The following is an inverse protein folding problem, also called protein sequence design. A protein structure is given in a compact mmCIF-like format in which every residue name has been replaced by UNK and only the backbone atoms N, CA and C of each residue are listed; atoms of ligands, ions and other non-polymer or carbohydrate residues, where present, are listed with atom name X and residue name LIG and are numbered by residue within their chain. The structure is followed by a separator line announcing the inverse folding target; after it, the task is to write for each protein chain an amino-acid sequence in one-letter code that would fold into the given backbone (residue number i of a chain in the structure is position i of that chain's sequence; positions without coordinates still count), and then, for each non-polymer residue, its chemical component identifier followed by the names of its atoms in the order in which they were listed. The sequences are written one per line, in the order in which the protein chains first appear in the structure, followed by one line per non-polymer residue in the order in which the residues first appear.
data_IF_891868608238
#
_entry.id   IF_891868608238
#
_cell.length_a   1.000
_cell.length_b   1.000
_cell.length_c   1.000
_cell.angle_alpha   90.00
_cell.angle_beta   90.00
_cell.angle_gamma   90.00
#
_symmetry.space_group_name_H-M   'P 1'
#
loop_
_entity.id
_entity.type
_entity.pdbx_description
1 polymer ?
#
# COMPACT_ATOMS: atom_id res chain seq x y z
N UNK A 1 15.30 -16.00 -12.72
CA UNK A 1 16.64 -16.76 -13.29
C UNK A 1 16.43 -18.26 -12.25
N UNK A 2 16.78 -19.21 -13.10
CA UNK A 2 16.86 -20.74 -13.03
C UNK A 2 18.09 -20.57 -12.25
N UNK A 3 18.53 -21.30 -10.99
CA UNK A 3 19.62 -21.38 -10.25
C UNK A 3 20.16 -22.53 -10.74
N UNK A 4 21.45 -23.07 -10.88
CA UNK A 4 22.20 -23.95 -11.25
C UNK A 4 22.06 -25.73 -10.31
N UNK A 5 21.79 -25.19 -8.88
CA UNK A 5 21.10 -26.26 -8.29
C UNK A 5 20.31 -26.79 -8.21
N UNK A 6 18.96 -25.99 -9.11
CA UNK A 6 17.74 -25.82 -9.35
C UNK A 6 17.00 -24.91 -8.11
N UNK A 7 16.05 -24.56 -8.55
CA UNK A 7 15.02 -23.44 -8.04
C UNK A 7 15.47 -22.23 -8.58
N UNK A 8 14.64 -20.98 -8.32
CA UNK A 8 14.82 -20.02 -9.16
C UNK A 8 15.43 -18.67 -7.61
N UNK A 9 16.23 -17.68 -8.51
CA UNK A 9 16.28 -16.33 -7.86
C UNK A 9 15.13 -15.41 -8.72
N UNK A 10 14.58 -14.57 -8.07
CA UNK A 10 13.81 -13.67 -8.22
C UNK A 10 14.29 -12.50 -7.89
N UNK A 11 14.29 -11.29 -8.84
CA UNK A 11 14.64 -9.67 -8.43
C UNK A 11 13.43 -9.51 -7.65
N UNK A 12 13.04 -8.85 -6.24
CA UNK A 12 12.01 -8.42 -6.00
C UNK A 12 12.09 -6.63 -6.18
N UNK A 13 11.00 -6.23 -6.18
CA UNK A 13 11.07 -4.75 -5.67
C UNK A 13 11.57 -4.30 -4.27
N UNK A 14 12.23 -3.34 -4.49
CA UNK A 14 13.14 -2.52 -3.23
C UNK A 14 12.32 -2.58 -1.77
N UNK A 15 12.91 -2.81 -0.86
CA UNK A 15 12.29 -2.48 0.64
C UNK A 15 12.67 -1.36 0.98
N UNK A 16 12.28 -0.68 2.64
CA UNK A 16 12.79 0.34 2.98
C UNK A 16 12.89 1.63 2.29
N UNK A 17 13.49 2.15 2.11
CA UNK A 17 14.03 3.43 1.38
C UNK A 17 14.27 3.13 -0.20
N UNK A 18 14.13 2.57 -0.23
CA UNK A 18 14.33 1.64 -1.89
C UNK A 18 16.05 1.71 -2.21
N UNK A 19 16.57 1.42 -1.57
CA UNK A 19 18.13 1.27 -1.69
C UNK A 19 18.99 -0.13 -2.01
N UNK A 20 18.19 -0.75 -0.97
CA UNK A 20 18.75 -2.18 -0.74
C UNK A 20 17.94 -3.61 -2.29
N UNK A 21 19.07 -3.56 -2.80
CA UNK A 21 18.76 -4.91 -4.00
C UNK A 21 17.97 -6.22 -2.86
N UNK A 22 16.70 -6.66 -3.09
CA UNK A 22 16.00 -7.61 -2.83
C UNK A 22 16.19 -8.95 -3.77
N UNK A 23 16.32 -10.05 -3.25
CA UNK A 23 16.45 -11.38 -4.27
C UNK A 23 15.24 -12.46 -3.60
N UNK A 24 14.75 -12.89 -3.81
CA UNK A 24 13.74 -13.82 -3.26
C UNK A 24 14.53 -15.03 -3.68
N UNK A 25 14.50 -16.22 -3.03
CA UNK A 25 15.38 -17.20 -3.34
C UNK A 25 14.06 -18.62 -2.99
N UNK A 26 13.98 -19.26 -4.01
CA UNK A 26 12.89 -20.51 -4.49
C UNK A 26 13.65 -21.41 -4.50
N UNK A 27 13.68 -22.58 -3.45
CA UNK A 27 14.83 -23.53 -3.17
C UNK A 27 13.73 -24.66 -3.05
N UNK A 28 14.14 -26.06 -3.64
CA UNK A 28 13.92 -27.35 -3.11
C UNK A 28 14.26 -27.41 -1.28
N UNK A 29 13.23 -27.46 -1.03
CA UNK A 29 13.06 -27.54 0.90
C UNK A 29 14.43 -28.25 1.63
N UNK A 30 15.30 -29.21 0.93
CA UNK A 30 16.46 -29.59 0.91
C UNK A 30 17.96 -28.82 1.45
N UNK A 31 17.39 -28.24 0.24
CA UNK A 31 18.56 -26.82 -0.05
C UNK A 31 18.54 -25.75 0.73
N UNK A 32 17.89 -25.43 1.55
CA UNK A 32 17.45 -24.39 2.66
C UNK A 32 18.86 -24.05 3.45
N UNK A 33 18.66 -25.06 3.92
CA UNK A 33 19.84 -24.65 5.14
C UNK A 33 21.09 -24.25 4.18
N UNK A 34 21.91 -25.27 3.15
CA UNK A 34 22.75 -25.25 3.04
C UNK A 34 23.44 -24.09 2.04
N UNK A 35 21.89 -23.62 1.56
CA UNK A 35 21.85 -22.22 1.25
C UNK A 35 22.22 -21.06 2.18
N UNK A 36 21.91 -21.04 3.28
CA UNK A 36 21.76 -19.88 4.39
C UNK A 36 22.81 -20.59 4.81
N UNK A 37 23.74 -21.38 5.00
CA UNK A 37 25.23 -21.00 5.22
C UNK A 37 25.89 -20.74 4.59
N UNK A 38 26.30 -21.12 2.79
CA UNK A 38 26.64 -19.92 2.37
C UNK A 38 26.10 -19.00 2.38
N UNK A 39 25.12 -17.71 2.29
CA UNK A 39 25.22 -16.57 2.41
C UNK A 39 25.55 -16.16 3.45
N UNK A 40 25.90 -17.04 4.85
CA UNK A 40 25.86 -16.17 6.02
C UNK A 40 27.85 -16.22 5.89
N UNK A 41 28.69 -17.36 5.48
CA UNK A 41 29.77 -17.32 4.63
C UNK A 41 30.29 -16.28 3.77
N UNK A 42 29.28 -15.93 3.22
CA UNK A 42 29.23 -14.48 2.07
C UNK A 42 29.37 -13.15 2.96
N UNK A 43 28.85 -13.04 4.09
CA UNK A 43 29.31 -12.31 5.10
C UNK A 43 26.81 -11.61 5.60
N UNK A 44 26.25 -12.53 4.88
CA UNK A 44 24.69 -12.61 5.20
C UNK A 44 24.77 -12.28 6.79
N UNK A 45 23.55 -11.34 7.39
CA UNK A 45 22.96 -11.77 9.07
C UNK A 45 21.66 -12.04 8.65
N UNK A 46 20.96 -12.61 9.51
CA UNK A 46 19.52 -12.90 9.90
C UNK A 46 18.88 -11.77 10.22
N UNK A 47 17.38 -11.64 10.01
CA UNK A 47 16.95 -10.62 9.79
C UNK A 47 15.44 -11.32 10.53
N UNK A 48 14.82 -10.40 11.58
CA UNK A 48 13.68 -10.95 11.88
C UNK A 48 12.57 -10.55 11.36
N UNK A 49 11.17 -11.60 10.90
CA UNK A 49 10.10 -11.05 9.99
C UNK A 49 9.73 -9.75 10.34
N UNK A 50 9.44 -9.46 11.48
CA UNK A 50 8.87 -8.04 11.77
C UNK A 50 9.70 -6.90 11.58
N UNK A 51 11.08 -7.12 10.66
CA UNK A 51 12.14 -6.24 10.63
C UNK A 51 11.54 -6.25 9.18
N UNK A 52 11.41 -7.13 8.35
CA UNK A 52 11.22 -7.40 7.13
C UNK A 52 9.72 -6.22 6.67
N UNK A 53 8.74 -6.81 7.72
CA UNK A 53 7.74 -6.16 7.86
C UNK A 53 7.67 -4.12 7.58
N UNK A 54 8.65 -4.07 8.63
CA UNK A 54 8.81 -2.86 8.91
C UNK A 54 9.18 -2.06 7.37
N UNK A 55 10.21 -2.57 6.84
CA UNK A 55 10.53 -2.13 5.55
C UNK A 55 9.92 -2.38 4.53
N UNK A 56 8.49 -3.08 4.66
CA UNK A 56 7.98 -3.69 3.44
C UNK A 56 6.79 -2.45 3.79
N UNK A 57 6.44 -2.15 4.83
CA UNK A 57 5.16 -1.00 5.30
C UNK A 57 5.88 0.23 4.92
N UNK A 58 7.05 0.58 5.13
CA UNK A 58 8.00 1.85 5.13
C UNK A 58 8.10 2.07 3.04
N UNK A 59 8.58 0.72 2.89
CA UNK A 59 8.18 0.54 1.01
C UNK A 59 6.84 0.90 0.60
N UNK A 60 5.64 1.00 1.19
CA UNK A 60 4.07 1.51 1.11
C UNK A 60 4.18 -0.05 -0.26
N UNK A 61 4.65 -1.15 0.37
CA UNK A 61 4.14 -2.87 -0.13
C UNK A 61 2.97 -3.30 0.87
N UNK A 62 1.67 -3.41 -0.13
CA UNK A 62 0.83 -3.90 0.60
C UNK A 62 1.04 -5.42 0.37
N UNK A 63 0.10 -5.98 1.20
CA UNK A 63 -0.46 -7.37 1.61
C UNK A 63 -1.94 -7.26 0.95
N UNK A 64 -2.22 -8.55 -0.34
CA UNK A 64 -3.49 -8.57 -0.83
C UNK A 64 -4.10 -9.78 0.81
N UNK A 65 -5.93 -8.46 0.74
CA UNK A 65 -6.63 -9.59 1.90
C UNK A 65 -6.55 -8.69 3.66
N UNK A 66 -4.91 -7.97 3.55
CA UNK A 66 -4.52 -7.29 5.27
C UNK A 66 -5.02 -5.83 4.60
N UNK A 67 -4.12 -5.42 4.11
CA UNK A 67 -3.92 -3.96 3.47
C UNK A 67 -4.61 -3.83 2.32
N UNK A 68 -5.55 -4.31 1.69
CA UNK A 68 -6.62 -4.70 1.30
C UNK A 68 -7.65 -4.95 1.45
N UNK A 69 -9.14 -4.71 1.15
CA UNK A 69 -10.32 -5.25 1.13
C UNK A 69 -10.97 -5.39 -0.21
N UNK A 70 -12.18 -6.69 0.37
CA UNK A 70 -13.12 -7.02 -0.62
C UNK A 70 -13.73 -6.20 -1.86
N UNK A 71 -13.58 -4.08 -1.61
CA UNK A 71 -14.13 -3.20 -2.25
C UNK A 71 -12.97 -2.92 -3.37
N UNK A 72 -11.25 -2.96 -3.00
CA UNK A 72 -10.32 -2.60 -3.15
C UNK A 72 -9.81 -2.85 -4.67
N UNK A 73 -10.08 -1.89 -5.19
CA UNK A 73 -9.23 -1.99 -6.98
C UNK A 73 -7.36 -1.69 -6.63
N UNK A 74 -7.47 -2.27 -7.91
CA UNK A 74 -5.94 -1.63 -8.37
C UNK A 74 -5.05 -0.60 -8.19
N UNK A 75 -6.24 0.39 -8.64
CA UNK A 75 -6.22 1.84 -8.77
C UNK A 75 -6.01 2.41 -7.49
N UNK A 76 -6.24 1.99 -6.76
CA UNK A 76 -6.58 2.42 -5.30
C UNK A 76 -4.48 2.15 -4.59
N UNK A 77 -3.86 1.62 -4.96
CA UNK A 77 -2.67 0.63 -4.49
C UNK A 77 -1.57 0.78 -5.50
N UNK A 78 -0.49 0.53 -4.93
CA UNK A 78 0.46 0.78 -6.05
C UNK A 78 0.94 -0.57 -7.17
N UNK A 79 0.10 -1.21 -7.26
CA UNK A 79 -0.49 -2.64 -8.18
C UNK A 79 -0.82 -1.80 -9.59
N UNK A 80 -1.39 -0.96 -9.92
CA UNK A 80 -1.53 -0.58 -11.85
C UNK A 80 -0.64 -0.70 -12.21
N UNK A 81 0.83 -0.34 -11.50
CA UNK A 81 2.11 -0.09 -12.02
C UNK A 81 2.71 -1.56 -12.70
N UNK A 82 2.23 -2.68 -11.67
CA UNK A 82 3.11 -4.26 -11.42
C UNK A 82 2.46 -5.32 -11.90
N UNK A 83 0.33 -4.79 -11.59
CA UNK A 83 0.04 -6.42 -11.90
C UNK A 83 -1.26 -6.41 -12.39
N UNK A 84 -0.72 -4.89 -13.41
CA UNK A 84 -2.37 -4.97 -14.14
C UNK A 84 -1.53 -4.68 -15.36
N UNK A 85 -1.99 -5.59 -16.51
CA UNK A 85 -1.88 -4.50 -18.12
C UNK A 85 -2.67 -4.54 -18.19
N UNK A 86 -3.20 -3.04 -18.70
CA UNK A 86 -3.73 -2.37 -19.42
C UNK A 86 -4.61 -2.35 -21.13
N UNK A 87 -3.61 -3.34 -21.82
CA UNK A 87 -3.09 -3.52 -23.00
C UNK A 87 -3.64 -5.17 -23.21
N UNK A 88 -3.65 -6.10 -22.15
CA UNK A 88 -3.41 -7.49 -22.57
C UNK A 88 -5.22 -7.97 -22.79
N UNK A 89 -5.72 -8.53 -23.13
CA UNK A 89 -7.15 -9.43 -23.61
C UNK A 89 -7.86 -9.25 -22.36
N UNK A 90 -9.35 -9.36 -22.69
CA UNK A 90 -10.34 -9.25 -22.03
C UNK A 90 -9.90 -10.00 -20.64
N UNK A 91 -9.88 -9.65 -19.21
CA UNK A 91 -10.12 -9.86 -18.03
C UNK A 91 -11.09 -9.49 -17.34
N UNK A 92 -11.61 -10.41 -16.58
CA UNK A 92 -12.21 -9.89 -15.29
C UNK A 92 -12.53 -8.68 -14.47
N UNK A 93 -13.21 -8.03 -14.40
CA UNK A 93 -13.00 -6.63 -14.11
C UNK A 93 -12.13 -5.64 -14.71
N UNK A 94 -11.80 -5.70 -15.68
CA UNK A 94 -10.86 -4.76 -16.55
C UNK A 94 -12.21 -3.90 -16.62
N UNK A 95 -13.00 -3.57 -16.88
CA UNK A 95 -13.97 -2.34 -17.20
C UNK A 95 -14.19 -1.31 -16.23
N UNK A 96 -13.93 -2.14 -14.95
CA UNK A 96 -13.73 -0.87 -13.61
C UNK A 96 -12.39 0.08 -13.26
N UNK A 97 -11.34 -1.03 -13.80
CA UNK A 97 -10.31 -0.57 -13.61
C UNK A 97 -10.15 0.77 -14.43
N UNK A 98 -10.13 0.34 -15.94
CA UNK A 98 -9.97 0.70 -17.27
C UNK A 98 -10.80 2.44 -16.92
N UNK A 99 -12.29 2.38 -16.63
CA UNK A 99 -13.16 3.56 -16.50
C UNK A 99 -12.40 4.38 -15.76
N UNK A 100 -11.54 3.73 -14.00
CA UNK A 100 -11.25 4.40 -13.32
C UNK A 100 -9.88 5.25 -13.61
N UNK A 101 -8.72 4.53 -14.48
CA UNK A 101 -8.02 4.85 -15.00
C UNK A 101 -8.21 5.54 -16.07
N UNK A 102 -9.12 5.92 -16.55
CA UNK A 102 -9.23 6.66 -18.02
C UNK A 102 -10.38 7.89 -17.74
N UNK A 103 -10.91 7.86 -17.03
CA UNK A 103 -11.97 8.72 -16.31
C UNK A 103 -12.29 9.63 -14.98
N UNK A 104 -11.54 8.62 -13.99
CA UNK A 104 -11.84 8.86 -13.01
C UNK A 104 -10.22 9.01 -11.86
N UNK A 105 -10.50 9.77 -10.51
CA UNK A 105 -9.90 9.65 -9.10
C UNK A 105 -10.16 8.32 -8.69
N UNK A 106 -9.35 7.41 -8.04
CA UNK A 106 -9.79 6.51 -7.25
C UNK A 106 -10.44 6.85 -5.96
N UNK A 107 -11.52 6.07 -5.71
CA UNK A 107 -12.54 6.83 -4.38
C UNK A 107 -11.44 6.92 -2.47
N UNK A 108 -10.04 5.76 -3.24
CA UNK A 108 -9.46 5.57 -1.82
C UNK A 108 -7.94 5.59 -2.61
N UNK A 109 -6.95 5.96 -1.45
CA UNK A 109 -5.58 6.19 -1.81
C UNK A 109 -5.02 4.90 -0.32
N UNK A 110 -4.09 4.23 -0.91
CA UNK A 110 -3.07 3.30 0.17
C UNK A 110 -2.08 4.73 0.68
N UNK A 111 -2.21 5.09 1.85
CA UNK A 111 -1.15 5.64 2.49
C UNK A 111 -0.29 5.58 3.87
N UNK A 112 1.04 5.65 3.79
CA UNK A 112 1.26 5.83 5.18
C UNK A 112 0.86 6.35 5.91
N UNK A 113 0.61 5.74 7.26
CA UNK A 113 0.14 6.59 8.58
C UNK A 113 1.47 6.84 9.67
N UNK A 114 1.96 7.90 10.35
CA UNK A 114 3.05 7.78 11.35
C UNK A 114 2.06 7.27 12.85
N UNK A 115 1.98 6.64 13.36
CA UNK A 115 0.80 6.53 14.68
C UNK A 115 1.78 7.33 15.71
N UNK A 116 0.95 8.60 16.55
CA UNK A 116 1.49 8.22 18.19
C UNK A 116 0.26 8.05 18.74
N UNK A 117 0.71 7.52 20.06
CA UNK A 117 0.18 6.80 21.10
C UNK A 117 0.44 6.07 22.48
N UNK A 118 -0.09 6.15 23.57
CA UNK A 118 0.58 5.62 24.58
C UNK A 118 0.34 4.38 24.65
N UNK A 119 -0.42 3.36 23.76
CA UNK A 119 -0.45 2.33 23.59
C UNK A 119 0.42 1.22 23.61
N UNK A 120 0.42 0.40 24.52
CA UNK A 120 1.76 -0.96 24.10
C UNK A 120 0.75 -2.03 23.04
N UNK A 121 -0.12 -1.34 22.64
CA UNK A 121 -0.76 -2.25 21.51
C UNK A 121 -0.50 -1.59 20.54
N UNK A 122 -0.08 -2.66 19.21
CA UNK A 122 -0.79 -1.75 17.73
C UNK A 122 -2.03 -1.83 17.22
N UNK A 123 -2.35 -1.03 16.56
CA UNK A 123 -3.80 -1.44 15.60
C UNK A 123 -3.86 -2.37 15.15
N UNK A 124 -4.72 -2.92 15.36
CA UNK A 124 -5.26 -4.42 13.97
C UNK A 124 -5.49 -4.19 12.88
N UNK A 125 -4.95 -4.54 11.65
CA UNK A 125 -5.46 -4.56 10.68
C UNK A 125 -7.38 -4.69 10.27
N UNK A 126 -7.80 -3.41 9.96
CA UNK A 126 -9.44 -3.15 9.74
C UNK A 126 -9.54 -2.27 10.84
N UNK A 127 -8.88 -1.66 11.67
CA UNK A 127 -9.52 -0.92 12.58
C UNK A 127 -9.63 0.25 12.05
N UNK A 128 -11.19 1.09 12.09
CA UNK A 128 -11.43 2.27 11.26
C UNK A 128 -10.40 3.41 11.51
N UNK A 129 -9.92 4.24 10.55
CA UNK A 129 -9.16 5.41 10.74
C UNK A 129 -10.62 6.42 10.71
N UNK A 130 -10.48 7.12 11.51
CA UNK A 130 -11.06 8.35 11.73
C UNK A 130 -10.92 10.00 11.47
N UNK A 131 -11.69 10.63 10.86
CA UNK A 131 -11.27 12.63 10.76
C UNK A 131 -12.53 13.02 11.73
N UNK A 132 -12.14 13.83 13.06
CA UNK A 132 -13.36 13.47 14.11
C UNK A 132 -14.57 12.82 13.97
N UNK A 133 -15.38 12.79 13.98
CA UNK A 133 -16.22 11.50 14.31
C UNK A 133 -16.68 10.85 13.22
N UNK A 134 -16.20 11.07 12.07
CA UNK A 134 -16.31 10.02 10.43
C UNK A 134 -15.33 9.19 10.17
N UNK A 135 -15.71 8.22 10.12
CA UNK A 135 -14.90 6.98 9.33
C UNK A 135 -14.60 7.43 8.21
N UNK A 136 -13.30 7.49 7.74
CA UNK A 136 -12.60 7.74 6.30
C UNK A 136 -12.04 6.73 5.67
N UNK A 137 -11.33 6.01 6.54
CA UNK A 137 -10.56 4.64 5.65
C UNK A 137 -10.60 3.66 7.22
N UNK A 138 -9.40 2.46 6.42
CA UNK A 138 -9.44 1.43 7.66
C UNK A 138 -7.46 1.01 7.53
N UNK A 139 -7.22 1.08 8.76
CA UNK A 139 -5.90 0.50 8.58
C UNK A 139 -5.27 -1.11 8.37
N UNK A 140 -4.16 -1.14 7.37
CA UNK A 140 -3.93 -2.74 7.44
C UNK A 140 -2.84 -2.57 8.10
N UNK A 141 -1.58 -3.23 7.77
CA UNK A 141 -0.40 -3.89 8.62
C UNK A 141 -0.28 -2.66 9.27
N UNK A 142 0.36 -2.50 10.39
CA UNK A 142 0.97 -1.30 11.22
C UNK A 142 2.13 -2.51 12.26
N UNK A 143 3.27 -1.69 12.56
CA UNK A 143 4.57 -2.37 12.76
C UNK A 143 5.28 -1.39 13.11
N UNK A 144 6.29 -1.69 14.16
CA UNK A 144 7.25 -0.96 15.14
C UNK A 144 8.70 -0.68 14.07
N UNK A 145 8.79 0.26 13.26
CA UNK A 145 9.84 0.88 12.81
C UNK A 145 10.97 1.33 13.52
N UNK A 146 12.20 0.99 13.13
CA UNK A 146 13.50 0.82 14.22
C UNK A 146 13.73 2.72 13.89
N UNK A 147 13.29 3.63 13.02
CA UNK A 147 13.99 4.80 12.04
C UNK A 147 12.18 5.90 12.76
N UNK A 148 11.77 5.43 11.99
CA UNK A 148 10.01 6.52 11.65
C UNK A 148 9.33 5.71 12.64
N UNK A 149 9.48 5.06 14.01
CA UNK A 149 8.35 4.79 14.99
C UNK A 149 7.72 3.94 14.55
N UNK A 150 6.41 4.05 15.25
CA UNK A 150 4.69 3.16 15.07
C UNK A 150 4.43 3.59 13.42
N UNK A 151 4.09 2.74 12.21
CA UNK A 151 3.90 3.07 10.98
C UNK A 151 3.02 2.27 10.97
N UNK A 152 2.06 2.61 9.89
CA UNK A 152 1.28 1.53 9.21
C UNK A 152 0.30 2.14 7.49
N UNK A 153 0.12 0.91 6.94
CA UNK A 153 -0.11 0.96 5.85
C UNK A 153 -1.86 1.62 6.35
N UNK A 154 -2.57 2.28 5.51
CA UNK A 154 -4.13 2.74 5.34
C UNK A 154 -4.17 2.51 4.28
N UNK A 155 -5.98 2.96 3.81
CA UNK A 155 -6.91 2.88 2.41
C UNK A 155 -8.00 3.72 3.32
N UNK A 156 -7.23 5.12 2.59
CA UNK A 156 -8.03 6.28 3.08
C UNK A 156 -9.08 7.13 1.88
N UNK A 157 -10.11 7.36 2.29
CA UNK A 157 -11.26 8.20 1.13
C UNK A 157 -9.86 9.22 0.53
N UNK A 158 -10.37 9.01 -0.44
CA UNK A 158 -8.84 10.27 -1.53
C UNK A 158 -9.54 11.77 -1.54
N UNK A 159 -10.63 12.28 -0.75
CA UNK A 159 -10.63 13.27 -0.01
C UNK A 159 -10.46 13.92 1.31
N UNK A 160 -9.81 12.73 1.80
CA UNK A 160 -8.76 12.87 3.10
C UNK A 160 -7.57 14.04 2.51
N UNK A 161 -7.40 15.44 3.60
CA UNK A 161 -6.62 16.27 3.32
C UNK A 161 -5.27 15.39 3.92
N UNK A 162 -4.23 15.53 3.09
CA UNK A 162 -2.71 15.22 3.79
C UNK A 162 -2.31 15.76 5.10
N UNK A 163 -2.70 16.85 5.76
CA UNK A 163 -2.25 17.10 6.48
C UNK A 163 -3.66 17.31 7.67
N UNK A 164 -4.88 15.77 7.74
CA UNK A 164 -5.79 16.24 8.99
C UNK A 164 -5.21 15.30 9.57
N UNK A 165 -5.70 15.33 11.02
CA UNK A 165 -5.00 14.69 12.54
C UNK A 165 -6.29 13.68 12.11
N UNK A 166 -5.70 12.31 12.15
CA UNK A 166 -6.83 10.98 12.08
C UNK A 166 -6.24 9.90 13.22
N UNK A 167 -7.48 9.35 13.70
CA UNK A 167 -7.55 8.50 14.52
C UNK A 167 -7.68 6.87 14.03
N UNK A 168 -6.87 6.12 14.97
CA UNK A 168 -7.15 4.50 14.79
C UNK A 168 -7.25 3.91 16.23
N UNK A 169 -7.94 3.84 16.61
CA UNK A 169 -8.07 3.05 18.23
C UNK A 169 -7.78 4.52 18.74
N UNK A 170 -6.66 3.80 19.58
CA UNK A 170 -6.78 5.38 20.58
C UNK A 170 -5.46 5.91 19.80
N UNK A 171 -4.97 5.68 18.97
CA UNK A 171 -3.63 6.18 18.20
C UNK A 171 -3.86 7.06 17.76
N UNK A 172 -3.56 8.76 17.49
CA UNK A 172 -3.25 9.45 16.70
C UNK A 172 -2.75 9.11 15.68
N UNK A 173 -2.90 9.65 14.86
CA UNK A 173 -2.30 9.30 13.09
C UNK A 173 -2.02 10.55 11.63
N UNK A 174 -0.78 10.53 11.70
CA UNK A 174 -0.82 11.87 10.58
C UNK A 174 -0.52 10.92 9.16
N UNK A 175 -0.54 11.29 8.43
CA UNK A 175 -0.21 10.77 6.64
C UNK A 175 1.30 10.73 6.11
N UNK A 176 1.78 10.66 6.15
CA UNK A 176 2.79 10.75 5.67
C UNK A 176 3.05 11.76 4.17
N UNK A 177 3.89 12.60 4.70
CA UNK A 177 3.72 13.93 3.59
C UNK A 177 4.41 13.73 2.06
N UNK A 178 5.14 12.57 1.77
CA UNK A 178 4.97 11.89 -0.04
C UNK A 178 3.33 11.58 -0.01
N UNK A 179 2.42 10.82 0.87
CA UNK A 179 1.68 10.41 0.35
C UNK A 179 0.39 11.46 0.41
N UNK A 180 0.33 12.20 -0.64
CA UNK A 180 -0.41 13.47 -1.07
C UNK A 180 -1.46 12.62 -1.77
N UNK A 181 -2.85 13.77 -1.89
CA UNK A 181 -3.43 13.34 -3.29
C UNK A 181 -3.10 13.13 -3.82
N UNK A 182 -3.09 12.24 -4.53
CA UNK A 182 -2.86 12.09 -5.82
C UNK A 182 -3.49 13.25 -7.17
N UNK A 183 -3.07 13.74 -8.10
CA UNK A 183 -3.37 14.85 -9.16
C UNK A 183 -4.08 14.11 -10.14
N UNK A 184 -4.85 14.14 -10.79
CA UNK A 184 -5.84 13.80 -11.51
C UNK A 184 -5.08 14.76 -12.99
N UNK A 185 -4.79 14.71 -14.14
CA UNK A 185 -4.47 15.41 -15.03
C UNK A 185 -6.17 16.35 -14.68
N UNK A 186 -5.32 17.91 -15.16
CA UNK A 186 -6.28 18.86 -14.70
C UNK A 186 -7.16 18.61 -15.94
N UNK A 187 -7.37 18.43 -16.91
CA UNK A 187 -8.19 17.96 -18.13
C UNK A 187 -9.28 17.13 -17.39
N UNK A 188 -9.30 16.10 -16.93
CA UNK A 188 -9.88 14.97 -15.85
C UNK A 188 -10.66 15.84 -15.00
N UNK A 189 -10.35 16.43 -14.18
CA UNK A 189 -9.99 16.97 -12.92
C UNK A 189 -11.57 18.26 -13.41
N UNK A 190 -11.37 19.07 -14.46
CA UNK A 190 -12.10 20.52 -14.92
C UNK A 190 -13.72 19.72 -15.51
N UNK A 191 -13.37 18.11 -16.60
CA UNK A 191 -14.77 17.45 -16.61
C UNK A 191 -15.54 16.65 -15.61
N UNK A 192 -15.06 16.53 -14.49
CA UNK A 192 -15.56 16.37 -13.21
C UNK A 192 -16.49 17.04 -12.95
N UNK A 193 -16.08 18.18 -12.40
CA UNK A 193 -16.34 19.36 -11.80
C UNK A 193 -17.88 19.90 -12.25
N UNK A 194 -17.42 20.04 -13.68
CA UNK A 194 -18.61 19.97 -14.34
C UNK A 194 -19.91 19.41 -14.27
N UNK A 195 -19.87 17.74 -14.46
CA UNK A 195 -20.45 17.18 -14.38
C UNK A 195 -21.53 17.06 -12.98
N UNK A 196 -20.20 17.31 -11.93
CA UNK A 196 -21.32 17.43 -10.43
C UNK A 196 -21.65 18.60 -9.98
N UNK A 197 -21.36 19.78 -10.63
CA UNK A 197 -22.57 20.82 -10.82
C UNK A 197 -23.46 20.59 -11.91
N UNK A 198 -23.57 19.61 -12.82
CA UNK A 198 -24.97 19.79 -13.23
C UNK A 198 -26.07 18.64 -12.58
N UNK A 199 -25.14 18.00 -11.75
CA UNK A 199 -26.35 16.90 -10.88
C UNK A 199 -26.63 17.81 -9.99
N UNK A 200 -25.69 18.67 -9.32
CA UNK A 200 -26.43 19.36 -7.89
C UNK A 200 -27.79 20.26 -8.42
N UNK A 201 -27.49 20.92 -9.73
CA UNK A 201 -28.51 21.56 -10.39
C UNK A 201 -30.36 21.00 -10.54
N UNK A 202 -29.75 19.58 -11.01
CA UNK A 202 -31.25 18.69 -11.08
C UNK A 202 -31.16 18.33 -9.63
N UNK A 203 -31.13 18.11 -8.36
CA UNK A 203 -31.41 17.84 -7.49
C UNK A 203 -32.09 18.86 -6.86
N UNK A 204 -32.16 19.93 -7.28
CA UNK A 204 -32.51 21.57 -6.16
C UNK A 204 -33.70 21.80 -6.95
N UNK A 205 -35.09 21.06 -7.63
CA UNK A 205 -35.98 22.05 -8.29
C UNK A 205 -36.91 20.67 -8.00
#
# INVERSE_FOLDING_TARGET
VALPTGGWARRSPATGDGSAAVVDLLLPRAEVGARADELFAAGAVSAGLDAFEALRVEARRPRAGVDSDHRSIPNELPWLRTAVHLEKGCYRGQETVARVHNLGRPPRRLVLLHLDGMSETVPAPGTPVTSGSREVGRVGTVVRHHELGVIGLALVKQSVAPDAVLHVGEAVAAIDPDDGPQDVDAAVAAARDRVKAVRLRRCGG
#
